data_IF_419419901264
#
_entry.id   IF_419419901264
#
_cell.length_a   1.000
_cell.length_b   1.000
_cell.length_c   1.000
_cell.angle_alpha   90.00
_cell.angle_beta   90.00
_cell.angle_gamma   90.00
#
_symmetry.space_group_name_H-M   'P 1'
#
loop_
_entity.id
_entity.type
_entity.pdbx_description
1 polymer ?
#
# COMPACT_ATOMS: atom_id res chain seq x y z
N UNK A 1 10.67 21.56 -22.52
CA UNK A 1 11.12 20.50 -21.87
C UNK A 1 10.35 20.86 -20.36
N UNK A 2 9.38 19.43 -20.51
CA UNK A 2 8.42 18.89 -19.69
C UNK A 2 9.12 18.75 -18.35
N UNK A 3 9.16 19.27 -17.74
CA UNK A 3 9.62 19.22 -16.10
C UNK A 3 8.45 17.72 -15.61
N UNK A 4 8.76 16.43 -15.60
CA UNK A 4 7.76 15.61 -14.86
C UNK A 4 7.73 16.08 -13.59
N UNK A 5 6.57 16.43 -12.86
CA UNK A 5 7.02 16.82 -11.77
C UNK A 5 6.68 15.07 -11.09
N UNK A 6 7.77 14.88 -10.50
CA UNK A 6 8.09 13.79 -9.31
C UNK A 6 6.86 13.46 -8.71
N UNK A 7 5.82 12.74 -8.79
CA UNK A 7 4.61 11.75 -8.15
C UNK A 7 5.04 11.82 -6.59
N UNK A 8 4.16 12.69 -6.18
CA UNK A 8 4.45 12.74 -4.46
C UNK A 8 3.92 11.57 -3.66
N UNK A 9 4.10 10.58 -3.37
CA UNK A 9 4.03 9.27 -3.26
C UNK A 9 4.53 9.08 -1.48
N UNK A 10 3.38 8.63 -0.57
CA UNK A 10 3.38 8.35 1.04
C UNK A 10 3.27 6.87 0.62
N UNK A 11 4.38 6.35 1.49
CA UNK A 11 4.57 5.00 1.67
C UNK A 11 3.74 4.39 2.84
N UNK A 12 2.36 4.32 2.79
CA UNK A 12 1.70 3.99 4.02
C UNK A 12 1.60 2.87 4.44
N UNK A 13 1.95 2.32 5.57
CA UNK A 13 2.25 1.12 6.11
C UNK A 13 0.85 0.58 6.18
N UNK A 14 0.68 -0.88 6.19
CA UNK A 14 -0.48 -1.49 6.10
C UNK A 14 -1.09 -1.31 7.08
N UNK A 15 -0.36 -1.68 8.20
CA UNK A 15 -1.37 -1.43 9.45
C UNK A 15 -2.46 -0.10 9.62
N UNK A 16 -1.76 1.09 9.13
CA UNK A 16 -2.43 2.26 9.32
C UNK A 16 -3.25 2.17 8.12
N UNK A 17 -3.09 1.61 6.74
CA UNK A 17 -4.53 1.24 6.07
C UNK A 17 -6.07 0.71 6.35
N UNK A 18 -5.36 -0.43 7.40
CA UNK A 18 -6.58 -1.44 8.16
C UNK A 18 -7.13 -0.83 9.10
N UNK A 19 -6.01 0.24 9.62
CA UNK A 19 -6.95 0.84 10.86
C UNK A 19 -8.21 1.82 11.00
N UNK A 20 -8.88 1.21 12.00
CA UNK A 20 -10.34 1.90 11.94
C UNK A 20 -10.26 3.30 12.75
N UNK A 21 -10.84 4.48 12.27
CA UNK A 21 -10.83 5.21 12.57
C UNK A 21 -12.25 6.44 12.53
N UNK A 22 -12.82 7.32 12.83
CA UNK A 22 -14.01 8.41 12.38
C UNK A 22 -13.53 9.66 12.72
N UNK A 23 -12.44 10.31 11.17
CA UNK A 23 -12.64 11.52 10.84
C UNK A 23 -13.39 12.23 9.60
N UNK A 24 -13.49 13.48 9.74
CA UNK A 24 -13.70 14.24 8.65
C UNK A 24 -12.98 14.00 7.17
N UNK A 25 -13.40 14.45 6.23
CA UNK A 25 -12.18 14.38 4.67
C UNK A 25 -11.04 15.07 4.96
N UNK A 26 -11.25 16.66 5.96
CA UNK A 26 -10.51 17.69 6.03
C UNK A 26 -8.87 17.42 6.92
N UNK A 27 -9.74 16.55 7.81
CA UNK A 27 -8.73 15.51 9.27
C UNK A 27 -8.20 14.76 8.85
N UNK A 28 -8.69 13.76 7.68
CA UNK A 28 -7.87 13.26 7.02
C UNK A 28 -7.07 13.60 5.88
N UNK A 29 -7.31 14.46 4.90
CA UNK A 29 -6.17 14.91 4.30
C UNK A 29 -5.05 15.78 5.16
N UNK A 30 -5.48 16.57 6.33
CA UNK A 30 -4.21 17.14 7.29
C UNK A 30 -3.23 15.82 7.78
N UNK A 31 -4.26 14.56 8.19
CA UNK A 31 -3.18 13.90 8.92
C UNK A 31 -2.22 13.29 7.85
N UNK A 32 -2.60 12.72 6.69
CA UNK A 32 -2.48 11.88 5.50
C UNK A 32 -0.99 13.30 4.95
N UNK A 33 -1.10 14.31 4.91
CA UNK A 33 -0.09 15.75 4.72
C UNK A 33 1.06 15.35 5.92
N UNK A 34 0.78 15.23 7.56
CA UNK A 34 1.72 15.06 8.48
C UNK A 34 2.66 13.51 8.20
N UNK A 35 1.63 12.66 8.01
CA UNK A 35 2.00 11.14 7.82
C UNK A 35 3.39 11.53 6.71
N UNK A 36 3.29 12.21 5.37
CA UNK A 36 4.04 12.49 4.24
C UNK A 36 5.38 13.26 4.99
N UNK A 37 4.97 14.56 5.46
CA UNK A 37 5.98 15.31 6.12
C UNK A 37 7.00 14.62 7.03
N UNK A 38 6.55 13.59 7.89
CA UNK A 38 7.01 12.94 8.48
C UNK A 38 8.08 11.64 7.92
N UNK A 39 7.55 11.12 6.69
CA UNK A 39 8.09 9.87 6.31
C UNK A 39 9.59 10.65 5.67
N UNK A 40 9.44 12.10 5.13
CA UNK A 40 10.15 13.09 4.15
C UNK A 40 11.55 13.32 4.81
N UNK A 41 11.03 13.53 6.51
CA UNK A 41 11.81 13.78 7.47
C UNK A 41 13.06 13.02 8.35
N UNK A 42 12.23 11.77 7.55
CA UNK A 42 13.26 10.21 8.27
C UNK A 42 13.97 10.88 9.63
N UNK A 43 13.46 11.96 10.60
CA UNK A 43 14.00 12.05 11.82
C UNK A 43 13.32 11.08 12.99
N UNK A 44 14.16 10.87 13.68
CA UNK A 44 13.68 9.95 15.03
C UNK A 44 12.73 11.20 16.31
N UNK A 45 12.61 12.54 16.17
CA UNK A 45 12.06 13.03 16.68
C UNK A 45 10.08 13.35 16.75
N UNK A 46 9.79 13.01 16.22
CA UNK A 46 8.81 12.19 15.62
C UNK A 46 7.58 13.75 15.53
N UNK A 47 8.35 14.51 15.12
CA UNK A 47 7.65 15.73 14.60
C UNK A 47 8.23 16.64 13.02
N UNK A 48 7.15 17.15 12.89
CA UNK A 48 7.24 17.62 11.77
C UNK A 48 6.82 19.06 11.64
N UNK A 49 7.53 20.09 10.63
CA UNK A 49 6.65 21.36 10.24
C UNK A 49 6.08 21.44 9.12
N UNK A 50 4.76 22.45 9.09
CA UNK A 50 4.12 22.60 7.98
C UNK A 50 3.27 23.91 8.05
N UNK A 51 3.45 24.68 6.51
CA UNK A 51 3.49 26.08 6.72
C UNK A 51 1.65 26.26 6.84
N UNK A 52 0.77 27.27 7.13
CA UNK A 52 -0.35 27.53 7.06
C UNK A 52 -0.85 27.49 5.34
N UNK A 53 0.15 28.42 4.81
CA UNK A 53 -0.35 28.35 3.76
C UNK A 53 -0.42 27.22 2.33
N UNK A 54 0.60 25.99 2.85
CA UNK A 54 0.72 24.61 2.27
C UNK A 54 -0.34 23.73 2.38
N UNK A 55 -1.07 23.84 3.64
CA UNK A 55 -2.35 23.20 4.48
C UNK A 55 -3.25 23.90 3.65
N UNK A 56 -3.80 25.03 3.57
CA UNK A 56 -4.61 25.80 2.82
C UNK A 56 -4.76 25.30 1.43
N UNK A 57 -3.32 25.38 0.62
CA UNK A 57 -3.35 24.98 -0.89
C UNK A 57 -3.66 23.44 -1.18
N UNK A 58 -2.95 22.83 -0.50
CA UNK A 58 -3.64 21.22 -0.31
C UNK A 58 -4.66 20.09 -0.06
N UNK A 59 -4.84 20.57 1.29
CA UNK A 59 -6.55 20.30 1.35
C UNK A 59 -7.27 21.09 0.52
N UNK A 60 -7.11 22.47 -0.19
CA UNK A 60 -8.06 23.40 -0.78
C UNK A 60 -9.73 23.09 -1.05
N UNK A 61 -9.70 23.70 0.03
CA UNK A 61 -11.48 23.32 0.42
C UNK A 61 -11.80 25.46 1.26
N UNK A 62 -12.96 25.26 0.89
CA UNK A 62 -13.77 26.49 1.76
C UNK A 62 -13.96 26.55 2.67
N UNK A 63 -13.73 25.61 3.64
CA UNK A 63 -14.18 25.07 4.84
C UNK A 63 -12.72 25.42 5.68
N UNK A 64 -11.61 25.31 4.74
CA UNK A 64 -10.32 25.36 5.53
C UNK A 64 -9.22 26.46 4.62
N UNK A 65 -9.77 28.15 4.95
CA UNK A 65 -9.31 29.16 4.43
C UNK A 65 -8.32 29.95 5.64
N UNK A 66 -8.38 29.70 6.50
CA UNK A 66 -7.99 30.72 7.84
C UNK A 66 -7.35 29.78 9.17
N UNK A 67 -6.13 30.51 9.19
CA UNK A 67 -5.31 29.98 10.86
C UNK A 67 -6.27 29.19 12.08
N UNK A 68 -7.59 29.56 11.96
CA UNK A 68 -8.29 29.20 12.89
C UNK A 68 -9.06 27.94 12.58
N UNK A 69 -9.62 28.10 11.33
CA UNK A 69 -9.78 26.52 11.06
C UNK A 69 -8.78 25.10 11.11
N UNK A 70 -7.53 25.38 10.64
CA UNK A 70 -6.50 24.61 10.87
C UNK A 70 -6.15 24.12 12.20
N UNK A 71 -6.02 24.92 13.46
CA UNK A 71 -6.22 24.55 14.59
C UNK A 71 -7.24 24.01 15.15
N UNK A 72 -8.74 23.94 14.58
CA UNK A 72 -9.55 23.36 14.96
C UNK A 72 -9.60 21.93 14.66
N UNK A 73 -9.03 21.36 13.13
CA UNK A 73 -8.38 20.43 12.61
C UNK A 73 -7.55 20.10 13.16
N UNK A 74 -6.79 20.24 13.68
CA UNK A 74 -5.36 19.64 14.40
C UNK A 74 -6.06 19.23 15.73
N UNK A 75 -6.61 20.48 16.67
CA UNK A 75 -7.51 20.02 17.66
C UNK A 75 -8.42 18.75 17.82
N UNK A 76 -9.11 18.52 16.68
CA UNK A 76 -9.75 17.13 16.48
C UNK A 76 -9.30 16.16 16.20
N UNK A 77 -7.44 16.24 15.57
CA UNK A 77 -6.90 14.81 15.03
C UNK A 77 -6.56 14.82 16.99
N UNK A 78 -6.63 15.75 17.80
CA UNK A 78 -5.43 15.23 18.60
C UNK A 78 -6.45 14.61 19.83
N UNK A 79 -7.61 15.06 19.33
CA UNK A 79 -8.66 14.40 20.57
C UNK A 79 -9.79 12.67 20.00
N UNK A 80 -9.18 12.41 18.92
CA UNK A 80 -9.76 11.39 18.16
C UNK A 80 -8.93 10.01 18.17
N UNK A 81 -9.35 8.89 18.53
CA UNK A 81 -9.03 7.57 18.64
C UNK A 81 -8.53 7.44 17.08
N UNK A 82 -6.87 6.26 17.05
CA UNK A 82 -7.12 5.33 15.78
C UNK A 82 -6.97 4.13 16.32
N UNK A 83 -7.71 3.28 16.15
CA UNK A 83 -7.59 1.84 16.50
C UNK A 83 -7.00 0.70 15.36
N UNK A 84 -5.91 0.28 15.80
CA UNK A 84 -5.37 -0.85 15.00
C UNK A 84 -5.11 -2.06 16.27
N UNK A 85 -4.62 -3.37 14.96
CA UNK A 85 -4.40 -4.63 15.42
C UNK A 85 -3.27 -4.40 15.81
N UNK A 86 -2.55 -5.01 17.30
CA UNK A 86 -0.90 -4.78 17.25
C UNK A 86 -0.86 -6.75 16.83
N UNK A 87 0.76 -6.71 16.61
CA UNK A 87 1.29 -8.20 16.43
C UNK A 87 0.64 -9.37 17.06
N UNK A 88 0.28 -8.99 18.24
CA UNK A 88 -0.39 -10.08 19.15
C UNK A 88 -1.70 -10.38 19.24
N UNK A 89 -2.60 -9.57 18.08
CA UNK A 89 -3.84 -9.23 17.18
C UNK A 89 -5.32 -8.94 18.85
N UNK A 90 -3.99 -7.88 19.37
CA UNK A 90 -4.80 -7.29 20.48
C UNK A 90 -5.32 -5.52 19.73
N UNK A 91 -6.82 -5.42 19.70
CA UNK A 91 -6.64 -3.76 19.90
C UNK A 91 -6.35 -2.47 21.03
N UNK A 92 -5.40 -2.02 20.05
CA UNK A 92 -4.78 -0.78 20.52
C UNK A 92 -5.35 0.40 20.38
N UNK A 93 -5.14 1.79 20.91
CA UNK A 93 -5.91 2.75 21.23
C UNK A 93 -4.91 3.97 21.12
N UNK A 94 -4.83 4.53 20.27
CA UNK A 94 -3.85 5.64 20.13
C UNK A 94 -4.92 7.30 19.22
N UNK A 95 -3.81 8.20 19.76
CA UNK A 95 -4.38 9.58 19.55
C UNK A 95 -3.37 9.83 17.91
N UNK A 96 -3.84 10.60 16.90
CA UNK A 96 -3.46 10.71 15.59
C UNK A 96 -2.18 11.71 15.54
N UNK A 97 -2.35 12.48 16.48
CA UNK A 97 -1.00 13.36 17.46
C UNK A 97 -1.26 13.54 18.66
N UNK A 98 -0.13 14.05 19.37
CA UNK A 98 0.11 14.24 20.89
C UNK A 98 -0.47 15.70 20.84
N UNK A 99 0.28 16.67 19.75
CA UNK A 99 0.24 18.08 20.05
C UNK A 99 0.73 18.53 19.31
N UNK A 100 0.33 20.18 18.94
CA UNK A 100 0.99 21.34 18.34
C UNK A 100 1.34 22.38 18.44
N UNK A 101 2.25 23.07 18.29
CA UNK A 101 2.60 24.70 18.22
C UNK A 101 2.75 25.23 17.19
N UNK A 102 2.28 26.77 17.17
CA UNK A 102 2.00 27.36 16.09
C UNK A 102 3.18 28.54 16.40
N UNK A 103 3.95 28.32 15.49
CA UNK A 103 4.99 29.68 15.24
C UNK A 103 4.65 31.06 14.36
N UNK A 104 3.92 32.06 15.03
CA UNK A 104 3.12 33.22 14.67
C UNK A 104 4.20 34.06 13.60
N UNK A 105 5.07 33.96 13.75
CA UNK A 105 6.00 34.79 13.11
C UNK A 105 6.63 34.54 11.45
N UNK A 106 6.03 33.11 11.13
CA UNK A 106 5.87 32.80 9.76
C UNK A 106 4.89 31.43 9.29
N UNK A 107 3.85 31.89 10.28
CA UNK A 107 2.65 30.56 10.20
C UNK A 107 2.90 29.28 9.99
N UNK A 108 4.12 28.78 10.77
CA UNK A 108 4.38 27.62 10.67
C UNK A 108 3.50 26.45 11.67
N UNK A 109 3.09 25.72 11.11
CA UNK A 109 2.39 24.22 12.80
C UNK A 109 3.53 23.64 12.75
N UNK A 110 4.22 23.83 14.14
CA UNK A 110 4.75 22.27 14.30
C UNK A 110 4.20 21.00 15.18
N UNK A 111 4.06 19.70 14.88
CA UNK A 111 3.23 19.10 14.76
C UNK A 111 4.30 17.96 15.28
N UNK A 112 3.67 17.02 16.59
CA UNK A 112 4.04 16.06 17.29
C UNK A 112 3.57 14.67 17.01
N UNK A 113 3.61 13.86 16.25
CA UNK A 113 3.05 12.73 15.91
C UNK A 113 2.90 11.75 16.88
N UNK A 114 2.22 11.07 17.78
CA UNK A 114 2.20 9.92 18.44
C UNK A 114 3.34 9.13 17.96
N UNK A 115 3.87 8.65 19.18
CA UNK A 115 5.28 7.87 19.45
C UNK A 115 4.49 6.36 18.33
N UNK A 116 3.67 5.80 18.72
CA UNK A 116 3.10 4.58 18.31
C UNK A 116 2.87 5.08 16.44
N UNK A 117 2.05 5.56 15.93
CA UNK A 117 2.03 6.28 14.66
C UNK A 117 3.27 6.49 14.01
N UNK A 118 4.44 7.13 14.69
CA UNK A 118 5.59 7.30 13.99
C UNK A 118 6.25 6.02 14.21
N UNK A 119 5.81 5.19 14.94
CA UNK A 119 7.14 3.89 14.79
C UNK A 119 6.24 2.72 13.60
N UNK A 120 4.86 3.17 13.28
CA UNK A 120 4.35 2.67 11.93
C UNK A 120 4.55 3.12 10.56
N UNK A 121 5.39 4.36 10.87
CA UNK A 121 5.63 5.13 9.40
C UNK A 121 6.82 4.50 9.04
N UNK A 122 8.41 4.26 10.23
CA UNK A 122 9.70 4.23 9.89
C UNK A 122 9.29 2.37 9.95
N UNK A 123 8.36 1.42 10.52
CA UNK A 123 8.48 0.03 10.10
C UNK A 123 7.67 -0.10 8.86
N UNK A 124 7.30 0.21 7.65
CA UNK A 124 6.84 0.32 7.12
C UNK A 124 7.31 -1.08 6.06
N UNK A 125 8.51 -0.69 5.76
CA UNK A 125 8.82 -2.08 5.07
C UNK A 125 9.51 -2.94 5.88
N UNK A 126 8.75 -3.31 7.18
CA UNK A 126 9.26 -5.03 7.82
C UNK A 126 7.66 -4.36 7.36
N UNK A 127 6.86 -4.21 7.81
CA UNK A 127 5.12 -4.77 7.78
C UNK A 127 4.24 -4.56 6.89
N UNK A 128 5.34 -4.32 5.42
CA UNK A 128 4.32 -3.56 4.49
C UNK A 128 3.96 -2.79 4.51
N UNK A 129 3.91 -1.82 3.16
CA UNK A 129 3.09 -0.91 2.62
C UNK A 129 2.59 -0.73 1.57
N UNK A 130 1.78 0.57 1.21
CA UNK A 130 1.14 0.78 0.16
C UNK A 130 1.55 2.14 -0.56
N UNK A 131 1.95 2.53 -1.70
CA UNK A 131 2.28 3.45 -2.20
C UNK A 131 0.56 3.93 -2.78
N UNK A 132 1.04 5.00 -2.09
CA UNK A 132 -0.43 6.36 -2.14
C UNK A 132 -0.01 7.62 -2.69
N UNK A 133 -0.35 7.40 -4.20
CA UNK A 133 -0.71 8.76 -4.81
C UNK A 133 -0.77 10.16 -3.85
N UNK A 134 -0.48 10.88 -3.85
CA UNK A 134 -0.61 12.29 -3.07
C UNK A 134 -1.71 13.03 -3.44
N UNK A 135 -1.71 13.32 -4.69
CA UNK A 135 -2.71 14.38 -5.69
C UNK A 135 -3.91 12.90 -5.97
N UNK A 136 -3.78 11.99 -5.92
CA UNK A 136 -5.10 11.60 -6.31
C UNK A 136 -6.24 11.24 -4.86
N UNK A 137 -5.48 11.02 -4.03
CA UNK A 137 -6.19 10.82 -2.59
C UNK A 137 -6.37 12.00 -2.37
N UNK A 138 -5.37 13.21 -2.14
CA UNK A 138 -6.03 14.48 -1.89
C UNK A 138 -7.28 15.20 -2.72
N UNK A 139 -7.21 15.18 -3.87
CA UNK A 139 -8.12 15.40 -4.45
C UNK A 139 -9.92 14.82 -3.73
N UNK A 140 -9.46 13.42 -3.60
CA UNK A 140 -11.15 12.82 -3.10
C UNK A 140 -11.74 13.76 -1.97
N UNK A 141 -13.12 14.60 -1.57
CA UNK A 141 -13.84 15.24 -0.79
C UNK A 141 -14.35 14.18 0.28
N UNK A 142 -14.52 12.91 -0.15
CA UNK A 142 -15.27 12.13 0.68
C UNK A 142 -14.58 11.17 1.55
N UNK A 143 -14.60 10.88 3.37
CA UNK A 143 -13.84 10.07 4.08
C UNK A 143 -14.12 8.64 3.40
N UNK A 144 -15.19 8.41 2.98
CA UNK A 144 -15.33 7.28 2.35
C UNK A 144 -14.69 6.92 1.22
N UNK A 145 -14.73 7.36 0.58
CA UNK A 145 -14.04 7.32 -0.99
C UNK A 145 -12.35 7.48 -0.72
N UNK A 146 -11.90 8.01 0.49
CA UNK A 146 -10.34 8.01 1.24
C UNK A 146 -10.21 6.76 1.58
N UNK A 147 -10.97 6.32 2.36
CA UNK A 147 -10.94 4.89 2.98
C UNK A 147 -11.10 3.63 2.35
N UNK A 148 -11.92 3.99 1.18
CA UNK A 148 -11.95 3.11 0.05
C UNK A 148 -10.93 2.86 -0.82
N UNK A 149 -10.57 3.93 -1.28
CA UNK A 149 -8.95 3.98 -1.97
C UNK A 149 -8.10 3.11 -1.30
N UNK A 150 -7.89 3.92 -0.21
CA UNK A 150 -7.00 3.05 0.83
C UNK A 150 -6.78 1.44 0.93
N UNK A 151 -8.19 1.21 0.90
CA UNK A 151 -8.44 -0.28 1.40
C UNK A 151 -8.27 -1.55 -0.16
N UNK A 152 -8.74 -0.57 -0.75
CA UNK A 152 -8.68 -0.98 -2.62
C UNK A 152 -7.21 -1.11 -2.96
N UNK A 153 -6.71 0.17 -3.13
CA UNK A 153 -5.25 0.39 -3.23
C UNK A 153 -4.27 -0.47 -2.39
N UNK A 154 -4.42 -0.72 -1.48
CA UNK A 154 -3.71 -1.98 -0.70
C UNK A 154 -3.45 -3.11 -1.73
N UNK A 155 -4.61 -3.85 -1.87
CA UNK A 155 -4.81 -4.95 -2.70
C UNK A 155 -4.80 -5.45 -4.26
N UNK A 156 -5.13 -3.59 -5.13
CA UNK A 156 -5.06 -3.46 -6.69
C UNK A 156 -3.91 -3.58 -7.12
N UNK A 157 -2.25 -3.57 -6.59
CA UNK A 157 -1.12 -4.46 -7.33
C UNK A 157 -1.23 -5.80 -7.72
N UNK A 158 -2.37 -6.48 -7.22
CA UNK A 158 -2.23 -8.25 -6.66
C UNK A 158 -2.76 -8.77 -7.51
N UNK A 159 -4.59 -7.94 -6.76
CA UNK A 159 -6.19 -8.11 -7.23
C UNK A 159 -6.87 -7.33 -7.84
N UNK A 160 -7.48 -8.02 -9.08
CA UNK A 160 -8.69 -7.45 -10.01
C UNK A 160 -9.55 -7.04 -8.96
N UNK A 161 -10.13 -7.88 -8.84
CA UNK A 161 -11.35 -8.37 -7.56
C UNK A 161 -10.54 -9.01 -6.13
N UNK A 162 -11.32 -7.76 -5.50
CA UNK A 162 -11.62 -7.38 -4.09
C UNK A 162 -11.84 -7.67 -3.31
N UNK A 163 -12.75 -8.67 -2.66
CA UNK A 163 -13.78 -9.38 -1.64
C UNK A 163 -13.23 -8.68 -0.47
N UNK A 164 -14.53 -8.15 0.18
CA UNK A 164 -14.69 -8.01 1.31
C UNK A 164 -16.00 -8.47 1.85
N UNK A 165 -16.16 -8.95 3.00
CA UNK A 165 -17.85 -9.43 3.76
C UNK A 165 -18.30 -7.99 3.79
N UNK A 166 -19.53 -8.07 4.26
CA UNK A 166 -20.60 -6.43 4.31
C UNK A 166 -20.14 -5.95 5.56
N UNK A 167 -20.02 -7.43 6.63
CA UNK A 167 -19.38 -6.94 8.26
C UNK A 167 -18.20 -5.98 7.86
N UNK A 168 -17.47 -6.83 7.82
CA UNK A 168 -15.54 -6.50 7.40
C UNK A 168 -15.63 -4.74 6.88
N UNK A 169 -16.29 -4.61 5.78
CA UNK A 169 -16.22 -3.43 5.21
C UNK A 169 -16.62 -2.37 6.13
N UNK A 170 -17.87 -2.58 6.51
CA UNK A 170 -18.57 -1.86 7.75
C UNK A 170 -17.91 -1.64 8.92
N UNK A 171 -17.02 -2.17 9.57
CA UNK A 171 -16.12 -2.46 10.25
C UNK A 171 -14.51 -1.40 9.99
N UNK A 172 -13.88 -1.61 8.93
CA UNK A 172 -13.46 -1.07 8.47
C UNK A 172 -13.42 0.71 8.41
N UNK A 173 -15.03 0.45 8.43
CA UNK A 173 -15.35 2.05 7.90
C UNK A 173 -16.12 3.28 9.01
N UNK A 174 -15.56 2.31 10.55
CA UNK A 174 -16.81 2.67 11.39
C UNK A 174 -18.04 3.19 10.98
N UNK A 175 -18.93 1.75 10.56
CA UNK A 175 -19.89 2.31 10.38
C UNK A 175 -21.28 0.76 10.54
N UNK A 176 -20.17 0.48 11.94
CA UNK A 176 -21.18 -1.24 12.27
C UNK A 176 -22.37 -0.76 12.74
N UNK A 177 -22.80 0.53 13.45
CA UNK A 177 -24.10 1.15 13.66
C UNK A 177 -25.01 1.78 12.88
N UNK A 178 -24.37 2.29 11.79
CA UNK A 178 -24.86 3.12 10.14
C UNK A 178 -25.14 2.42 9.43
N UNK A 179 -26.03 3.33 8.43
CA UNK A 179 -26.81 2.38 7.88
C UNK A 179 -27.63 0.51 7.96
N UNK A 180 -28.66 0.80 8.53
CA UNK A 180 -29.08 -1.12 8.89
C UNK A 180 -29.20 -2.02 7.58
N UNK A 181 -29.88 -0.44 6.55
CA UNK A 181 -30.54 -1.41 5.32
C UNK A 181 -29.18 -0.95 4.03
N UNK A 182 -29.05 -2.34 3.88
CA UNK A 182 -27.92 -2.05 2.57
C UNK A 182 -28.22 -1.39 1.54
N UNK A 183 -29.46 -1.06 1.27
CA UNK A 183 -29.83 0.06 0.16
C UNK A 183 -29.22 1.27 0.45
N UNK A 184 -29.67 1.68 1.84
CA UNK A 184 -28.82 2.90 2.08
C UNK A 184 -27.22 2.85 2.09
N UNK A 185 -26.55 1.85 2.73
CA UNK A 185 -25.65 2.09 2.75
C UNK A 185 -24.49 1.83 1.32
N UNK A 186 -25.36 1.39 0.49
CA UNK A 186 -25.29 1.18 -0.95
C UNK A 186 -25.14 3.01 -1.64
N UNK A 187 -26.45 3.47 -1.20
CA UNK A 187 -26.38 4.86 -1.50
C UNK A 187 -26.03 5.63 -1.04
N UNK A 188 -25.70 5.77 0.22
CA UNK A 188 -24.69 6.67 0.88
C UNK A 188 -23.38 6.87 0.66
N UNK A 189 -22.97 5.32 0.57
CA UNK A 189 -21.44 5.23 0.70
C UNK A 189 -21.06 4.40 -0.49
N UNK A 190 -21.26 3.47 -0.91
CA UNK A 190 -20.83 2.97 -1.95
C UNK A 190 -20.67 3.41 -3.71
N UNK A 191 -21.85 3.80 -3.33
CA UNK A 191 -21.98 4.46 -5.61
C UNK A 191 -21.40 5.93 -4.81
N UNK A 192 -21.40 7.10 -4.07
CA UNK A 192 -21.27 7.62 -4.13
C UNK A 192 -19.37 7.85 -4.10
N UNK A 193 -18.63 6.92 -3.42
CA UNK A 193 -17.38 6.54 -3.19
C UNK A 193 -17.02 6.21 -5.00
N UNK A 194 -17.70 5.37 -5.24
CA UNK A 194 -17.15 4.51 -6.90
C UNK A 194 -17.40 6.00 -7.69
N UNK A 195 -18.55 7.12 -8.02
CA UNK A 195 -18.57 7.57 -8.71
C UNK A 195 -17.30 8.93 -8.66
N UNK A 196 -16.98 8.90 -7.24
CA UNK A 196 -15.87 10.01 -6.86
C UNK A 196 -14.33 8.98 -7.66
N UNK A 197 -13.91 8.03 -7.51
CA UNK A 197 -13.12 7.30 -7.30
C UNK A 197 -12.84 7.25 -8.96
N UNK A 198 -14.01 6.88 -9.72
CA UNK A 198 -13.91 6.90 -10.91
C UNK A 198 -13.65 8.14 -12.03
N UNK A 199 -14.03 9.12 -11.18
CA UNK A 199 -13.68 10.49 -11.57
C UNK A 199 -12.18 11.05 -11.36
N UNK A 200 -11.73 10.51 -11.09
CA UNK A 200 -10.25 10.57 -11.12
C UNK A 200 -9.25 9.97 -12.40
N UNK A 201 -10.06 9.59 -13.36
CA UNK A 201 -9.18 8.63 -14.37
C UNK A 201 -8.31 7.76 -14.21
N UNK A 202 -7.63 7.84 -12.87
CA UNK A 202 -6.93 7.35 -12.15
C UNK A 202 -6.76 5.46 -11.04
N UNK A 203 -7.91 5.74 -10.90
CA UNK A 203 -8.34 4.71 -10.06
C UNK A 203 -10.13 3.93 -10.49
N UNK A 204 -10.13 3.16 -11.28
CA UNK A 204 -11.51 3.02 -11.76
C UNK A 204 -11.58 1.73 -10.97
N UNK A 205 -13.17 1.36 -10.22
CA UNK A 205 -14.09 0.47 -9.18
C UNK A 205 -15.22 0.15 -10.17
N UNK A 206 -15.75 -1.30 -9.99
CA UNK A 206 -16.83 -1.40 -10.25
C UNK A 206 -17.16 -2.41 -9.03
N UNK A 207 -19.00 -2.60 -8.66
CA UNK A 207 -19.12 -3.08 -7.49
C UNK A 207 -20.48 -4.39 -8.14
N UNK A 208 -19.93 -5.46 -7.35
CA UNK A 208 -20.41 -6.54 -7.55
C UNK A 208 -21.19 -7.33 -6.49
N UNK A 209 -22.25 -7.12 -6.02
CA UNK A 209 -23.23 -7.71 -5.39
C UNK A 209 -23.12 -9.26 -4.83
N UNK A 210 -22.40 -10.00 -4.00
CA UNK A 210 -22.77 -11.46 -3.27
C UNK A 210 -23.92 -11.53 -2.51
N UNK A 211 -24.71 -12.62 -2.73
CA UNK A 211 -26.09 -12.78 -2.02
C UNK A 211 -25.66 -13.75 -1.31
N UNK A 212 -26.18 -14.14 0.18
CA UNK A 212 -26.47 -15.74 0.92
C UNK A 212 -28.16 -15.41 0.66
N UNK A 213 -28.94 -15.95 0.14
CA UNK A 213 -29.99 -16.36 -0.27
C UNK A 213 -30.74 -14.57 -0.58
N UNK A 214 -31.56 -14.02 0.35
CA UNK A 214 -32.33 -12.26 0.25
C UNK A 214 -31.10 -11.29 0.36
N UNK A 215 -30.14 -11.81 1.18
CA UNK A 215 -29.53 -10.65 1.87
C UNK A 215 -27.78 -10.75 1.17
N UNK A 216 -27.65 -9.35 0.94
CA UNK A 216 -25.99 -8.79 0.79
C UNK A 216 -25.27 -9.36 1.86
N UNK A 217 -24.25 -10.35 1.67
CA UNK A 217 -23.48 -11.19 2.09
C UNK A 217 -21.47 -10.33 2.33
N UNK A 218 -21.47 -10.12 0.65
CA UNK A 218 -20.07 -9.87 0.38
C UNK A 218 -20.26 -9.14 -0.93
N UNK A 219 -19.09 -8.03 -1.13
CA UNK A 219 -19.30 -6.99 -1.90
C UNK A 219 -17.67 -7.35 -3.03
N UNK A 220 -17.79 -7.87 -4.03
CA UNK A 220 -16.58 -7.79 -4.67
C UNK A 220 -16.69 -6.23 -5.17
N UNK A 221 -15.05 -5.97 -5.26
CA UNK A 221 -15.01 -4.52 -5.99
C UNK A 221 -13.82 -5.14 -7.18
N UNK A 222 -14.00 -4.81 -8.16
CA UNK A 222 -13.34 -4.92 -9.46
C UNK A 222 -12.79 -3.86 -9.64
N UNK A 223 -11.45 -3.92 -9.55
CA UNK A 223 -10.77 -2.41 -9.78
C UNK A 223 -9.75 -2.31 -10.76
N UNK A 224 -9.24 -1.48 -11.61
CA UNK A 224 -8.44 -1.05 -12.46
C UNK A 224 -8.20 0.10 -12.16
N UNK A 225 -6.35 -0.13 -11.40
CA UNK A 225 -5.76 0.73 -10.87
C UNK A 225 -4.50 1.31 -12.29
N UNK A 226 -5.19 2.32 -12.44
CA UNK A 226 -4.03 2.76 -13.51
C UNK A 226 -2.79 3.64 -13.28
N UNK A 227 -2.85 3.74 -12.15
CA UNK A 227 -1.55 5.08 -11.41
C UNK A 227 -0.47 3.90 -11.11
N UNK A 228 0.46 4.34 -12.05
CA UNK A 228 1.59 3.71 -11.19
C UNK A 228 2.07 3.30 -10.11
N UNK A 229 2.46 1.92 -9.62
CA UNK A 229 3.06 2.22 -8.51
C UNK A 229 4.49 2.22 -8.26
N UNK A 230 4.50 3.52 -7.74
CA UNK A 230 6.28 4.12 -7.75
C UNK A 230 6.66 3.28 -6.15
N UNK A 231 7.95 2.86 -6.15
CA UNK A 231 8.56 1.96 -5.35
C UNK A 231 9.37 3.10 -4.89
N UNK A 232 10.21 3.20 -3.61
CA UNK A 232 11.37 3.92 -3.87
C UNK A 232 12.80 3.76 -4.59
N UNK A 233 13.27 4.32 -4.99
CA UNK A 233 14.25 3.94 -6.18
C UNK A 233 15.81 4.20 -5.25
N UNK A 234 16.27 3.21 -5.66
CA UNK A 234 17.88 2.84 -4.76
C UNK A 234 18.33 4.07 -4.36
N UNK A 235 17.86 5.22 -4.50
CA UNK A 235 18.86 6.46 -4.78
C UNK A 235 18.11 7.32 -3.36
N UNK A 236 16.87 7.20 -2.88
CA UNK A 236 16.37 7.60 -2.33
C UNK A 236 16.25 6.75 -0.98
N UNK A 237 16.88 5.56 -0.75
CA UNK A 237 17.22 5.08 0.58
C UNK A 237 18.37 5.76 1.39
N UNK A 238 17.70 6.13 2.69
CA UNK A 238 18.32 6.62 3.78
C UNK A 238 20.01 5.67 3.93
N UNK A 239 20.86 6.66 3.34
CA UNK A 239 22.22 5.73 3.74
C UNK A 239 22.01 5.84 5.26
N UNK A 240 22.86 4.60 5.23
CA UNK A 240 23.07 4.04 6.71
C UNK A 240 22.25 4.39 7.99
N UNK A 241 20.89 4.00 8.19
CA UNK A 241 20.29 3.91 9.75
C UNK A 241 20.38 2.04 10.08
N UNK A 242 21.83 1.17 9.71
CA UNK A 242 21.92 0.08 10.36
C UNK A 242 22.42 -0.09 11.81
N UNK A 243 22.72 1.42 12.38
CA UNK A 243 23.03 1.38 14.03
C UNK A 243 22.81 1.68 14.73
N UNK A 244 21.72 2.66 14.48
CA UNK A 244 21.17 3.15 16.15
C UNK A 244 19.76 3.03 16.02
N UNK A 245 19.05 2.65 17.61
CA UNK A 245 17.53 2.51 18.01
C UNK A 245 16.64 1.12 17.55
N UNK A 246 17.11 0.33 18.19
CA UNK A 246 16.48 -1.13 18.49
C UNK A 246 16.60 -0.85 20.25
N UNK A 247 15.78 0.31 20.98
CA UNK A 247 15.90 -0.26 22.23
C UNK A 247 15.23 -1.64 22.55
N UNK A 248 16.52 -2.51 22.82
CA UNK A 248 16.80 -4.02 23.66
C UNK A 248 15.44 -4.01 24.54
N UNK A 249 14.64 -4.84 24.06
CA UNK A 249 13.58 -5.35 25.62
C UNK A 249 13.67 -6.74 25.06
N UNK A 250 14.92 -7.60 25.27
CA UNK A 250 15.15 -8.91 25.09
C UNK A 250 16.52 -8.90 25.14
N UNK A 251 17.94 -8.49 26.04
CA UNK A 251 18.67 -9.61 26.32
C UNK A 251 18.41 -10.54 26.81
N UNK A 252 18.82 -11.71 25.70
CA UNK A 252 19.28 -12.83 25.91
C UNK A 252 19.15 -13.54 25.15
N UNK A 253 20.04 -13.68 24.35
CA UNK A 253 20.31 -14.69 23.42
C UNK A 253 21.45 -14.37 22.47
N UNK A 254 22.72 -14.57 22.73
CA UNK A 254 23.71 -14.85 22.36
C UNK A 254 23.81 -16.48 21.51
N UNK A 255 23.61 -16.60 20.82
CA UNK A 255 23.51 -17.81 19.64
C UNK A 255 23.35 -17.40 17.88
N UNK A 256 24.73 -17.51 17.68
CA UNK A 256 25.24 -17.21 16.46
C UNK A 256 24.43 -17.91 15.30
N UNK A 257 23.42 -17.10 15.03
CA UNK A 257 23.44 -17.67 13.17
C UNK A 257 22.90 -16.51 12.43
N UNK A 258 23.84 -16.22 11.70
CA UNK A 258 24.28 -15.30 10.60
C UNK A 258 23.19 -14.43 9.31
N UNK A 259 22.12 -15.17 9.57
CA UNK A 259 21.22 -15.32 8.80
C UNK A 259 20.44 -14.41 9.00
N UNK A 260 20.00 -13.18 8.10
CA UNK A 260 19.34 -12.09 7.84
C UNK A 260 17.76 -12.60 7.38
N UNK A 261 16.67 -12.45 7.85
CA UNK A 261 15.12 -12.84 7.69
C UNK A 261 14.66 -11.63 8.04
N UNK A 262 14.44 -10.59 6.42
CA UNK A 262 13.42 -9.93 7.01
C UNK A 262 11.93 -10.17 6.83
N UNK A 263 10.61 -9.48 7.84
CA UNK A 263 9.60 -9.72 7.99
C UNK A 263 9.61 -10.94 8.67
N UNK A 264 9.75 -11.42 9.51
CA UNK A 264 10.09 -12.69 10.43
C UNK A 264 8.59 -13.04 11.10
N UNK A 265 8.00 -12.14 11.15
CA UNK A 265 6.57 -12.32 11.94
C UNK A 265 5.51 -12.65 10.74
N UNK A 266 6.22 -13.01 10.13
CA UNK A 266 4.80 -13.39 9.05
C UNK A 266 5.09 -14.52 8.47
N UNK A 267 6.20 -15.23 9.44
CA UNK A 267 6.18 -16.83 9.47
C UNK A 267 5.64 -17.42 10.75
N UNK A 268 4.86 -18.00 11.25
CA UNK A 268 5.24 -19.28 11.81
C UNK A 268 6.74 -19.99 12.45
N UNK A 269 7.09 -20.12 13.85
CA UNK A 269 7.67 -21.12 14.37
C UNK A 269 8.29 -22.04 12.97
N UNK A 270 7.51 -22.50 12.52
CA UNK A 270 7.91 -23.74 11.47
C UNK A 270 8.36 -23.60 10.56
N UNK A 271 7.48 -22.20 9.77
CA UNK A 271 7.78 -22.19 8.47
C UNK A 271 9.19 -21.16 8.50
N UNK A 272 9.44 -20.50 9.60
CA UNK A 272 10.49 -19.84 9.39
C UNK A 272 11.57 -20.73 9.52
N UNK A 273 11.95 -21.54 10.32
CA UNK A 273 12.78 -22.78 10.32
C UNK A 273 12.99 -23.54 9.31
N UNK A 274 12.19 -23.61 8.29
CA UNK A 274 12.26 -24.20 7.27
C UNK A 274 12.22 -23.52 6.11
N UNK A 275 12.53 -22.17 6.46
CA UNK A 275 12.71 -20.90 5.43
C UNK A 275 14.13 -21.18 5.67
N UNK A 276 14.83 -20.40 6.77
CA UNK A 276 16.41 -20.60 7.11
C UNK A 276 16.66 -21.44 6.43
N UNK A 277 16.08 -23.22 6.96
CA UNK A 277 17.11 -24.39 6.23
C UNK A 277 17.45 -24.31 4.65
N UNK A 278 15.81 -23.71 3.93
CA UNK A 278 15.70 -23.81 2.06
C UNK A 278 16.75 -22.73 1.46
N UNK A 279 17.22 -21.58 2.31
CA UNK A 279 17.35 -20.29 1.67
C UNK A 279 18.86 -20.06 2.35
N UNK A 280 19.45 -20.52 2.98
CA UNK A 280 20.56 -20.42 4.25
C UNK A 280 21.46 -19.49 3.19
N UNK A 281 21.85 -19.74 1.96
CA UNK A 281 22.82 -19.69 1.05
C UNK A 281 22.50 -18.14 0.13
N UNK A 282 21.69 -17.33 0.87
CA UNK A 282 20.85 -16.33 0.43
C UNK A 282 20.82 -15.29 0.95
N UNK A 283 21.88 -14.09 0.81
CA UNK A 283 21.78 -12.72 2.14
C UNK A 283 20.83 -11.98 1.54
N UNK A 284 19.66 -12.47 2.29
CA UNK A 284 18.53 -11.44 2.04
C UNK A 284 18.66 -9.86 2.58
N UNK A 285 19.79 -9.44 3.52
CA UNK A 285 20.09 -8.16 3.41
C UNK A 285 20.51 -7.31 2.03
N UNK A 286 20.48 -7.92 1.16
CA UNK A 286 20.82 -7.39 -0.57
C UNK A 286 19.36 -7.33 -1.16
N UNK A 287 19.16 -5.16 -1.11
CA UNK A 287 18.01 -5.06 -1.67
C UNK A 287 17.44 -5.90 -2.85
N UNK A 288 18.01 -6.92 -3.69
CA UNK A 288 17.59 -7.31 -5.02
C UNK A 288 16.52 -8.35 -4.41
N UNK A 289 17.08 -9.73 -3.53
CA UNK A 289 16.33 -10.21 -2.97
C UNK A 289 15.77 -10.27 -1.49
N UNK A 290 15.79 -9.16 -1.08
CA UNK A 290 14.95 -8.67 -0.53
C UNK A 290 13.85 -8.38 -0.88
N UNK A 291 13.61 -7.86 -1.74
CA UNK A 291 12.09 -7.27 -3.02
C UNK A 291 11.53 -8.86 -3.45
N UNK A 292 12.52 -9.65 -3.87
CA UNK A 292 11.62 -10.85 -4.43
C UNK A 292 11.06 -11.86 -3.20
N UNK A 293 11.97 -11.51 -2.12
CA UNK A 293 11.55 -12.58 -0.73
C UNK A 293 10.09 -11.66 -0.51
N UNK A 294 10.07 -10.37 -0.20
CA UNK A 294 8.53 -9.58 0.16
C UNK A 294 7.57 -9.97 -0.97
N UNK A 295 7.92 -9.57 -2.60
CA UNK A 295 6.43 -10.56 -2.97
C UNK A 295 6.08 -11.57 -3.31
N UNK A 296 7.33 -12.95 -2.95
CA UNK A 296 6.98 -14.40 -2.73
C UNK A 296 5.81 -14.16 -1.63
N UNK A 297 6.58 -13.64 -0.18
CA UNK A 297 5.37 -13.72 0.70
C UNK A 297 4.27 -12.98 0.54
N UNK A 298 3.63 -11.77 -0.34
CA UNK A 298 2.64 -11.24 -0.51
C UNK A 298 1.83 -11.97 -1.27
N UNK A 299 2.54 -12.48 -2.01
CA UNK A 299 2.00 -13.71 -3.35
C UNK A 299 1.21 -15.12 -2.84
N UNK A 300 1.50 -15.36 -1.92
CA UNK A 300 1.43 -16.40 -0.72
C UNK A 300 0.21 -16.40 -0.15
N UNK A 301 0.26 -15.00 0.68
CA UNK A 301 -0.28 -14.67 1.94
C UNK A 301 -2.05 -14.03 0.81
N UNK A 302 -1.87 -13.29 -0.04
CA UNK A 302 -3.19 -13.34 -0.54
C UNK A 302 -3.71 -14.87 -1.29
N UNK A 303 -2.98 -15.47 -1.65
CA UNK A 303 -3.40 -16.95 -2.42
C UNK A 303 -4.23 -17.48 -1.71
N UNK A 304 -3.70 -17.38 -0.04
CA UNK A 304 -4.07 -18.13 1.21
C UNK A 304 -4.99 -17.42 2.21
N UNK A 305 -5.75 -15.85 2.05
CA UNK A 305 -6.15 -15.07 2.32
C UNK A 305 -5.70 -14.96 4.13
N UNK A 306 -4.20 -14.84 4.59
CA UNK A 306 -4.13 -15.29 5.44
C UNK A 306 -3.09 -13.85 5.72
N UNK A 307 -2.59 -13.83 7.38
CA UNK A 307 -1.35 -12.69 7.59
C UNK A 307 -0.60 -13.32 7.92
N UNK A 308 -0.05 -15.08 7.95
CA UNK A 308 1.42 -15.31 7.83
C UNK A 308 1.16 -16.72 7.05
N UNK A 309 2.30 -16.75 6.67
CA UNK A 309 2.60 -18.47 6.00
C UNK A 309 2.49 -19.40 7.06
N UNK A 310 1.52 -20.44 6.60
CA UNK A 310 1.65 -21.65 7.62
C UNK A 310 2.06 -22.69 6.64
N UNK A 311 2.24 -23.86 7.69
CA UNK A 311 2.84 -24.73 6.82
C UNK A 311 2.32 -25.35 5.71
N UNK A 312 0.86 -25.17 5.83
CA UNK A 312 -0.07 -25.52 4.40
C UNK A 312 0.42 -24.74 3.19
N UNK A 313 0.65 -23.55 3.42
CA UNK A 313 1.19 -22.32 2.42
C UNK A 313 2.43 -22.35 2.16
N UNK A 314 3.35 -23.08 2.81
CA UNK A 314 4.75 -23.33 3.06
C UNK A 314 5.02 -23.49 1.58
N UNK A 315 5.23 -24.66 1.00
CA UNK A 315 5.30 -25.06 -0.19
C UNK A 315 5.22 -24.22 -1.12
N UNK A 316 3.95 -23.54 -1.61
CA UNK A 316 3.61 -22.08 -2.60
C UNK A 316 4.43 -21.40 -2.72
N UNK A 317 4.68 -20.67 -1.12
CA UNK A 317 5.94 -19.91 -1.09
C UNK A 317 7.34 -19.82 -1.37
N UNK A 318 7.78 -21.35 -0.39
CA UNK A 318 8.92 -21.61 -1.28
C UNK A 318 9.16 -21.82 -2.69
N UNK A 319 8.30 -22.26 -3.85
CA UNK A 319 8.36 -22.49 -5.02
C UNK A 319 8.07 -21.22 -5.93
N UNK A 320 7.63 -20.28 -5.08
CA UNK A 320 6.81 -18.69 -5.78
C UNK A 320 8.40 -18.30 -5.73
N UNK A 321 9.10 -18.00 -4.66
CA UNK A 321 10.69 -17.75 -4.55
C UNK A 321 11.31 -18.00 -5.16
N UNK A 322 11.53 -19.53 -5.37
CA UNK A 322 12.64 -19.86 -6.23
C UNK A 322 12.46 -19.75 -7.38
N UNK A 323 11.38 -19.46 -8.21
CA UNK A 323 10.75 -19.36 -9.64
C UNK A 323 11.53 -17.58 -9.83
N UNK A 324 10.96 -16.89 -8.64
CA UNK A 324 11.75 -15.38 -8.84
C UNK A 324 13.30 -15.10 -8.90
N UNK A 325 13.90 -16.10 -8.28
CA UNK A 325 15.30 -16.40 -8.29
C UNK A 325 15.66 -16.76 -9.06
N UNK A 326 15.15 -17.81 -10.17
CA UNK A 326 15.44 -17.99 -11.06
C UNK A 326 15.58 -16.90 -12.64
N UNK A 327 14.26 -16.93 -12.00
CA UNK A 327 14.20 -15.19 -13.18
C UNK A 327 15.39 -14.13 -13.25
N UNK A 328 15.82 -13.61 -11.97
CA UNK A 328 16.41 -13.32 -12.11
C UNK A 328 17.68 -13.54 -12.08
N UNK A 329 18.52 -14.83 -11.78
CA UNK A 329 19.82 -15.07 -12.94
C UNK A 329 19.63 -15.28 -13.76
N UNK A 330 18.46 -15.32 -15.14
CA UNK A 330 18.42 -15.44 -16.11
C UNK A 330 18.08 -14.03 -16.53
N UNK A 331 18.46 -12.84 -15.93
CA UNK A 331 18.24 -11.38 -16.62
C UNK A 331 19.60 -11.38 -16.65
N UNK A 332 20.11 -11.36 -15.04
CA UNK A 332 21.62 -11.50 -15.48
C UNK A 332 22.81 -12.36 -15.68
N UNK A 333 22.59 -13.41 -16.63
CA UNK A 333 23.27 -13.94 -17.50
C UNK A 333 22.97 -13.47 -18.69
N UNK A 334 21.44 -12.86 -19.28
CA UNK A 334 21.47 -12.03 -20.30
C UNK A 334 22.09 -10.93 -20.54
N UNK A 335 22.16 -10.42 -19.68
CA UNK A 335 23.41 -8.53 -19.72
C UNK A 335 24.70 -9.26 -20.12
N UNK A 336 24.62 -10.40 -19.68
CA UNK A 336 26.51 -10.60 -20.36
C UNK A 336 26.43 -11.31 -21.63
N UNK A 337 25.63 -11.45 -22.22
CA UNK A 337 25.84 -11.68 -23.71
C UNK A 337 25.51 -10.23 -24.90
N UNK A 338 26.38 -9.79 -25.31
CA UNK A 338 26.94 -9.21 -26.35
C UNK A 338 25.24 -9.09 -27.14
N UNK A 339 24.38 -8.54 -27.32
CA UNK A 339 24.03 -7.94 -28.65
C UNK A 339 24.25 -8.87 -29.76
N UNK A 340 24.01 -9.74 -30.73
CA UNK A 340 24.49 -10.26 -31.63
C UNK A 340 23.65 -9.60 -32.60
N UNK A 341 23.82 -9.22 -33.99
CA UNK A 341 22.96 -9.02 -34.68
C UNK A 341 21.75 -9.23 -35.48
N UNK A 342 21.57 -10.50 -34.73
CA UNK A 342 20.33 -11.07 -35.41
C UNK A 342 18.77 -11.27 -34.49
N UNK A 343 17.92 -10.07 -34.02
CA UNK A 343 17.01 -9.45 -33.64
C UNK A 343 15.99 -8.76 -34.67
N UNK A 344 16.06 -9.12 -35.90
CA UNK A 344 15.33 -8.65 -36.80
C UNK A 344 13.84 -9.66 -36.85
N UNK A 345 13.54 -9.79 -35.45
CA UNK A 345 11.47 -10.33 -35.24
C UNK A 345 10.60 -9.61 -35.00
N UNK A 346 10.95 -8.36 -34.90
CA UNK A 346 10.11 -7.42 -34.34
C UNK A 346 9.44 -6.41 -35.81
N UNK A 347 10.28 -6.47 -37.01
CA UNK A 347 10.19 -6.30 -38.17
C UNK A 347 9.43 -6.71 -38.86
N UNK A 348 9.15 -7.77 -38.98
CA UNK A 348 7.70 -8.43 -39.73
C UNK A 348 6.68 -8.18 -39.64
N UNK A 349 6.13 -8.34 -38.43
CA UNK A 349 4.80 -8.02 -37.87
C UNK A 349 3.95 -6.76 -38.52
N UNK A 350 4.78 -5.83 -37.96
CA UNK A 350 5.13 -4.45 -38.94
C UNK A 350 4.61 -4.43 -40.04
N UNK A 351 5.20 -5.05 -41.50
CA UNK A 351 5.04 -4.91 -42.61
C UNK A 351 3.41 -5.44 -43.17
N UNK A 352 2.42 -5.88 -42.51
CA UNK A 352 1.01 -6.59 -42.62
C UNK A 352 0.16 -5.98 -42.58
N UNK A 353 -1.05 -5.05 -43.81
CA UNK A 353 -2.30 -4.57 -42.87
C UNK A 353 -3.01 -5.57 -42.24
N UNK A 354 -4.00 -4.93 -41.50
CA UNK A 354 -5.00 -5.93 -40.76
C UNK A 354 -5.71 -7.12 -41.59
N UNK A 355 -6.08 -6.45 -42.53
CA UNK A 355 -6.83 -7.58 -43.75
C UNK A 355 -5.88 -8.80 -44.32
N UNK A 356 -4.44 -8.20 -44.06
CA UNK A 356 -3.21 -9.01 -44.83
C UNK A 356 -3.19 -10.59 -43.46
N UNK A 357 -3.36 -10.01 -42.19
CA UNK A 357 -2.88 -10.42 -41.63
C UNK A 357 -4.04 -11.87 -40.86
N UNK A 358 -5.19 -11.21 -41.12
CA UNK A 358 -6.42 -12.65 -41.45
C UNK A 358 -6.39 -13.14 -42.31
N UNK A 359 -5.96 -12.71 -43.12
CA UNK A 359 -6.35 -14.07 -44.93
C UNK A 359 -4.66 -14.65 -44.60
N UNK A 360 -3.63 -14.44 -44.06
CA UNK A 360 -2.62 -15.59 -43.24
C UNK A 360 -2.94 -16.12 -42.50
N UNK A 361 -3.81 -15.97 -41.20
CA UNK A 361 -4.59 -16.56 -40.34
C UNK A 361 -5.55 -17.94 -40.68
N UNK A 362 -6.45 -17.34 -41.80
CA UNK A 362 -7.56 -17.85 -42.30
C UNK A 362 -7.03 -19.15 -43.06
N UNK A 363 -5.42 -18.85 -44.01
CA UNK A 363 -5.07 -20.20 -44.45
C UNK A 363 -3.98 -20.85 -43.87
N UNK A 364 -3.56 -20.67 -42.56
CA UNK A 364 -3.17 -21.31 -41.65
C UNK A 364 -4.05 -22.67 -41.39
N UNK A 365 -5.14 -22.04 -40.93
CA UNK A 365 -6.12 -22.67 -40.20
C UNK A 365 -6.70 -23.61 -41.58
N UNK A 366 -6.66 -23.82 -42.37
CA UNK A 366 -7.06 -24.11 -43.46
C UNK A 366 -6.33 -25.57 -43.62
N UNK A 367 -4.89 -25.01 -43.10
CA UNK A 367 -4.18 -26.17 -44.06
C UNK A 367 -3.89 -26.69 -42.55
N UNK A 368 -4.24 -26.62 -41.94
CA UNK A 368 -4.52 -27.70 -40.06
C UNK A 368 -5.14 -28.55 -40.56
N UNK A 369 -6.60 -28.32 -40.71
CA UNK A 369 -7.89 -28.83 -40.50
C UNK A 369 -8.90 -29.37 -41.81
N UNK A 370 -8.10 -29.30 -43.34
CA UNK A 370 -8.48 -29.65 -44.27
C UNK A 370 -7.74 -30.80 -44.34
#
# INVERSE_FOLDING_TARGET
MIKTESKEILMKNNALVKARYDINPYENKLFILILHRLQKINDTTCKCSIKASEIKNRINSRSVRHRKEIINLLSSLRSRPIYFRDCKNRWAEYGFINGFKLDENDETFVIESSKEVHALLVSYLEDGYTPVNLEIWLSLKSSYSQRLYDLLRLWSGTKKVINYSLSELKELLMLENKYPLYAEFKRRVLEPARKELNSTGKFIIDIKENKLGRKVDSIDFIVKDLDDRVYFDKSDSPKDMSDTVYMDINKDDKSKSDFYIPNKKLFTTKTLSDFTNNFKNIDFRDTKYKKLLQDAIMITLEKDNTEKIYAKSYNYFKKTLENKLYDLSKKENQSEFKKTKFHNFDETFTQYSEDEFEDIVLKSQKKKFG
#
